data_IF_170630532201
#
_entry.id   IF_170630532201
#
_cell.length_a   1.000
_cell.length_b   1.000
_cell.length_c   1.000
_cell.angle_alpha   90.00
_cell.angle_beta   90.00
_cell.angle_gamma   90.00
#
_symmetry.space_group_name_H-M   'P 1'
#
loop_
_entity.id
_entity.type
_entity.pdbx_description
1 polymer ?
#
# COMPACT_ATOMS: atom_id res chain seq x y z
N UNK A 1 -17.83 -5.79 -17.38
CA UNK A 1 -17.09 -6.08 -16.96
C UNK A 1 -15.61 -5.48 -17.18
N UNK A 2 -14.30 -4.99 -16.69
CA UNK A 2 -13.22 -4.83 -17.25
C UNK A 2 -12.30 -5.91 -17.08
N UNK A 3 -11.82 -5.85 -18.15
CA UNK A 3 -11.03 -7.12 -18.27
C UNK A 3 -9.49 -7.14 -17.20
N UNK A 4 -8.98 -8.61 -17.00
CA UNK A 4 -8.11 -8.15 -16.26
C UNK A 4 -6.72 -7.28 -16.53
N UNK A 5 -6.35 -6.80 -17.73
CA UNK A 5 -5.59 -6.37 -19.01
C UNK A 5 -5.89 -5.11 -18.28
N UNK A 6 -7.69 -4.66 -19.01
CA UNK A 6 -7.77 -3.20 -18.49
C UNK A 6 -7.87 -2.92 -17.03
N UNK A 7 -7.92 -3.73 -15.75
CA UNK A 7 -7.73 -2.95 -14.72
C UNK A 7 -6.08 -2.72 -14.20
N UNK A 8 -5.55 -3.98 -14.56
CA UNK A 8 -3.79 -3.77 -14.34
C UNK A 8 -3.24 -2.75 -15.17
N UNK A 9 -3.83 -2.19 -16.37
CA UNK A 9 -3.14 -0.98 -16.85
C UNK A 9 -3.78 0.34 -16.13
N UNK A 10 -5.28 0.40 -15.58
CA UNK A 10 -4.98 1.22 -14.92
C UNK A 10 -4.84 1.49 -13.82
N UNK A 11 -4.86 0.61 -12.83
CA UNK A 11 -4.24 0.54 -11.53
C UNK A 11 -2.46 1.00 -11.62
N UNK A 12 -1.95 0.85 -12.92
CA UNK A 12 -0.77 0.64 -13.03
C UNK A 12 -0.50 2.44 -13.32
N UNK A 13 -1.38 2.60 -14.40
CA UNK A 13 -1.73 4.55 -14.78
C UNK A 13 -1.89 5.26 -13.32
N UNK A 14 -3.05 4.93 -12.80
CA UNK A 14 -3.30 5.90 -11.32
C UNK A 14 -1.95 5.54 -10.33
N UNK A 15 -1.35 4.27 -10.01
CA UNK A 15 -0.28 4.16 -9.27
C UNK A 15 0.70 5.25 -9.33
N UNK A 16 1.29 5.03 -10.85
CA UNK A 16 2.21 5.99 -11.43
C UNK A 16 1.98 7.94 -11.22
N UNK A 17 0.89 7.99 -11.83
CA UNK A 17 0.37 9.52 -11.55
C UNK A 17 0.10 9.87 -10.48
N UNK A 18 -0.18 8.80 -8.92
CA UNK A 18 -0.22 9.28 -7.40
C UNK A 18 1.23 9.54 -7.17
N UNK A 19 2.03 8.78 -7.98
CA UNK A 19 3.89 9.05 -7.30
C UNK A 19 3.94 10.30 -7.89
N UNK A 20 3.75 10.56 -9.20
CA UNK A 20 4.24 12.15 -9.80
C UNK A 20 3.67 13.02 -9.11
N UNK A 21 2.48 13.25 -8.59
CA UNK A 21 1.41 14.23 -7.68
C UNK A 21 2.54 14.12 -6.58
N UNK A 22 2.92 12.71 -6.23
CA UNK A 22 3.11 13.10 -4.51
C UNK A 22 4.59 13.85 -4.83
N UNK A 23 5.65 13.75 -5.91
CA UNK A 23 6.82 14.13 -6.15
C UNK A 23 6.76 15.27 -5.99
N UNK A 24 5.50 16.09 -6.76
CA UNK A 24 5.22 17.75 -7.39
C UNK A 24 5.27 18.25 -6.19
N UNK A 25 4.82 17.64 -4.85
CA UNK A 25 4.29 18.23 -3.44
C UNK A 25 5.21 19.15 -3.00
N UNK A 26 5.02 20.85 -2.30
CA UNK A 26 5.91 21.25 -1.74
C UNK A 26 6.02 20.81 -0.62
N UNK A 27 6.98 20.80 0.69
CA UNK A 27 7.49 20.57 2.12
C UNK A 27 6.93 20.74 2.19
N UNK A 28 5.86 22.25 3.05
CA UNK A 28 5.27 22.53 3.91
C UNK A 28 3.82 21.52 3.65
N UNK A 29 3.47 20.89 2.32
CA UNK A 29 2.12 19.88 2.14
C UNK A 29 2.37 19.03 2.92
N UNK A 30 3.59 18.02 3.05
CA UNK A 30 3.61 16.79 4.15
C UNK A 30 3.10 16.92 5.43
N UNK A 31 3.24 17.96 6.05
CA UNK A 31 2.67 18.48 7.35
C UNK A 31 1.67 18.91 7.70
N UNK A 32 0.68 18.46 6.55
CA UNK A 32 -0.82 19.46 6.39
C UNK A 32 -1.89 17.84 6.95
N UNK A 33 -2.83 18.37 7.59
CA UNK A 33 -4.04 17.19 8.35
C UNK A 33 -4.64 17.11 6.67
N UNK A 34 -4.69 15.58 6.73
CA UNK A 34 -4.99 14.66 6.21
C UNK A 34 -6.95 14.63 6.26
N UNK A 35 -7.58 14.01 5.79
CA UNK A 35 -9.23 13.89 6.18
C UNK A 35 -9.24 12.64 7.21
N UNK A 36 -8.36 12.18 7.58
CA UNK A 36 -8.06 11.32 8.40
C UNK A 36 -7.38 12.32 9.39
N UNK A 37 -8.54 12.43 10.89
CA UNK A 37 -8.00 13.37 11.47
C UNK A 37 -6.79 12.73 12.72
N UNK A 38 -6.57 12.21 12.60
CA UNK A 38 -4.99 11.28 12.93
C UNK A 38 -3.95 11.59 12.24
N UNK A 39 -4.11 11.64 10.93
CA UNK A 39 -2.89 11.59 9.94
C UNK A 39 -2.99 13.17 9.39
N UNK A 40 -1.57 13.08 9.33
CA UNK A 40 -0.66 14.13 8.21
C UNK A 40 -0.59 13.44 7.11
N UNK A 41 -0.81 14.41 5.55
CA UNK A 41 -0.28 14.11 4.29
C UNK A 41 0.77 12.85 4.64
N UNK A 42 1.85 13.08 5.30
CA UNK A 42 3.22 12.17 5.44
C UNK A 42 3.22 11.10 6.11
N UNK A 43 1.79 10.95 6.99
CA UNK A 43 1.24 9.85 7.71
C UNK A 43 0.50 8.92 6.75
N UNK A 44 -0.29 9.56 5.90
CA UNK A 44 -1.21 8.69 4.78
C UNK A 44 0.23 7.86 3.91
N UNK A 45 1.02 8.33 3.33
CA UNK A 45 2.23 7.86 2.31
C UNK A 45 2.94 6.69 3.23
N UNK A 46 3.27 6.86 4.94
CA UNK A 46 4.24 5.83 5.56
C UNK A 46 2.79 4.79 5.88
N UNK A 47 1.44 5.01 5.43
CA UNK A 47 0.60 3.96 5.86
C UNK A 47 0.58 3.16 4.24
N UNK A 48 0.67 3.74 3.42
CA UNK A 48 0.62 2.96 1.39
C UNK A 48 1.92 2.36 1.24
N UNK A 49 3.09 3.31 1.97
CA UNK A 49 4.43 1.71 1.92
C UNK A 49 4.06 0.71 2.70
N UNK A 50 2.73 0.72 4.17
CA UNK A 50 2.98 -0.72 5.16
C UNK A 50 1.94 -1.54 4.07
N UNK A 51 0.84 -0.93 3.10
CA UNK A 51 0.20 -1.55 2.41
C UNK A 51 0.68 -2.11 0.98
N UNK A 52 1.79 -1.46 0.14
CA UNK A 52 2.34 -2.01 -0.58
C UNK A 52 3.15 -3.61 -0.25
N UNK A 53 3.88 -3.27 0.79
CA UNK A 53 4.60 -4.31 1.45
C UNK A 53 3.86 -5.49 1.71
N UNK A 54 2.83 -5.23 2.71
CA UNK A 54 1.49 -6.15 3.12
C UNK A 54 0.59 -6.90 1.91
N UNK A 55 0.44 -5.93 0.57
CA UNK A 55 -0.20 -6.74 -0.16
C UNK A 55 0.88 -7.53 -0.82
N UNK A 56 1.98 -6.92 -1.30
CA UNK A 56 2.94 -7.76 -2.40
C UNK A 56 3.73 -8.95 -1.46
N UNK A 57 4.08 -8.76 -0.39
CA UNK A 57 4.36 -10.18 0.59
C UNK A 57 2.87 -11.13 0.54
N UNK A 58 1.63 -10.76 0.98
CA UNK A 58 0.41 -11.82 0.62
C UNK A 58 0.26 -12.35 -0.54
N UNK A 59 0.00 -11.71 -1.63
CA UNK A 59 0.11 -12.01 -3.13
C UNK A 59 1.43 -12.99 -3.88
N UNK A 60 2.84 -12.52 -3.21
CA UNK A 60 3.77 -13.41 -3.19
C UNK A 60 3.46 -14.77 -2.75
N UNK A 61 3.37 -14.94 -1.38
CA UNK A 61 2.76 -16.20 -0.35
C UNK A 61 1.57 -17.21 -1.36
N UNK A 62 0.52 -16.10 -1.72
CA UNK A 62 -0.37 -16.79 -2.53
C UNK A 62 -0.13 -17.98 -4.11
N UNK A 63 0.96 -16.81 -4.65
CA UNK A 63 1.11 -18.03 -5.75
C UNK A 63 2.52 -18.95 -5.10
N UNK A 64 3.25 -19.36 -3.84
CA UNK A 64 3.12 -20.04 -3.57
C UNK A 64 2.42 -21.10 -3.40
N UNK A 65 1.35 -20.68 -3.01
CA UNK A 65 0.08 -21.90 -2.89
C UNK A 65 0.01 -21.84 -1.05
N UNK A 66 0.53 -20.81 -0.05
CA UNK A 66 0.11 -20.72 0.72
C UNK A 66 -0.92 -19.70 0.59
N UNK A 67 -2.06 -19.87 1.58
CA UNK A 67 -3.00 -19.90 1.91
C UNK A 67 -3.34 -19.24 3.21
N UNK A 68 -2.84 -19.89 4.20
CA UNK A 68 -2.78 -19.29 5.23
C UNK A 68 -3.11 -17.89 5.74
N UNK A 69 -3.49 -17.32 6.87
CA UNK A 69 -3.40 -16.12 7.46
C UNK A 69 -2.04 -15.51 7.62
N UNK A 70 -0.95 -14.46 7.10
CA UNK A 70 0.40 -14.25 8.24
C UNK A 70 0.01 -14.12 9.10
N UNK A 71 1.18 -14.48 10.00
CA UNK A 71 1.20 -14.13 11.57
C UNK A 71 0.63 -12.44 12.03
N UNK A 72 0.05 -12.76 13.04
CA UNK A 72 -0.74 -11.64 14.08
C UNK A 72 -1.84 -11.14 12.44
N UNK A 73 -2.18 -11.81 11.60
CA UNK A 73 -3.48 -11.38 11.22
C UNK A 73 -4.73 -12.19 11.59
N UNK A 74 -5.85 -12.09 11.64
CA UNK A 74 -7.33 -13.16 11.92
C UNK A 74 -7.41 -14.11 10.82
N UNK A 75 -8.34 -15.07 11.17
CA UNK A 75 -8.69 -15.79 9.82
C UNK A 75 -9.34 -15.23 9.15
N UNK A 76 -9.48 -15.59 7.98
CA UNK A 76 -10.45 -14.88 6.98
C UNK A 76 -11.73 -14.90 7.14
N UNK A 77 -12.18 -13.70 6.68
CA UNK A 77 -13.79 -13.43 6.97
C UNK A 77 -13.70 -12.57 8.58
N UNK A 78 -13.18 -13.09 9.36
CA UNK A 78 -12.96 -12.60 10.96
C UNK A 78 -12.34 -11.26 10.88
N UNK A 79 -11.65 -10.70 10.16
CA UNK A 79 -11.15 -9.54 10.03
C UNK A 79 -12.18 -7.85 10.18
N UNK A 80 -12.03 -7.36 10.81
CA UNK A 80 -13.07 -5.97 11.04
C UNK A 80 -11.94 -4.52 10.72
N UNK A 81 -11.98 -3.60 9.86
CA UNK A 81 -11.30 -2.59 10.01
C UNK A 81 -11.58 -1.77 11.10
N UNK A 82 -12.60 -1.80 12.15
CA UNK A 82 -12.55 -1.22 13.16
C UNK A 82 -11.69 -1.48 14.11
N UNK A 83 -11.15 -2.72 14.15
CA UNK A 83 -10.41 -3.44 15.21
C UNK A 83 -9.17 -3.34 15.25
N UNK A 84 -8.83 -2.82 14.32
CA UNK A 84 -6.98 -1.99 13.60
C UNK A 84 -7.17 -1.00 13.75
N UNK A 85 -8.23 0.03 13.72
CA UNK A 85 -8.17 1.48 13.01
C UNK A 85 -7.00 2.15 13.66
N UNK A 86 -6.99 2.25 15.62
CA UNK A 86 -6.06 3.13 16.14
C UNK A 86 -4.69 2.40 16.39
N UNK A 87 -4.43 1.10 16.02
CA UNK A 87 -2.95 0.75 16.06
C UNK A 87 -1.92 0.88 14.46
N UNK A 88 -3.33 0.50 13.75
CA UNK A 88 -2.54 1.54 12.12
C UNK A 88 -2.28 3.03 12.31
N UNK A 89 -3.31 3.67 12.68
CA UNK A 89 -2.60 4.90 13.37
C UNK A 89 -1.26 5.46 13.52
N UNK A 90 -1.56 4.40 14.59
CA UNK A 90 -0.11 4.97 15.38
C UNK A 90 1.23 4.10 14.56
N UNK A 91 1.03 2.70 13.63
CA UNK A 91 2.18 2.17 12.82
C UNK A 91 2.51 2.86 12.27
N UNK A 92 1.73 3.55 11.14
CA UNK A 92 1.82 4.52 10.05
C UNK A 92 2.34 5.98 10.39
N UNK A 93 2.16 6.54 11.77
CA UNK A 93 2.80 7.47 12.45
C UNK A 93 4.32 7.23 12.40
N UNK A 94 4.92 5.92 13.61
CA UNK A 94 6.01 5.70 13.37
C UNK A 94 6.70 4.94 13.01
N UNK A 95 5.95 4.77 11.12
CA UNK A 95 6.54 4.43 10.05
C UNK A 95 7.18 5.71 9.40
N UNK A 96 6.48 6.76 9.35
CA UNK A 96 6.57 7.83 9.03
C UNK A 96 8.36 8.55 9.66
N UNK A 97 8.11 8.39 11.42
CA UNK A 97 9.04 8.72 11.83
C UNK A 97 10.65 8.00 11.69
N UNK A 98 10.01 6.95 11.95
CA UNK A 98 11.35 5.69 11.24
C UNK A 98 11.92 6.22 9.82
N UNK A 99 11.35 6.17 8.93
CA UNK A 99 11.91 6.98 7.24
C UNK A 99 12.38 7.97 7.07
N UNK A 100 11.63 8.64 7.94
CA UNK A 100 12.05 10.54 7.32
C UNK A 100 12.38 10.93 6.33
N UNK A 101 13.13 11.51 5.87
CA UNK A 101 13.67 11.70 4.54
C UNK A 101 13.40 10.87 3.19
N UNK A 102 13.78 9.76 3.71
CA UNK A 102 13.40 8.48 2.72
C UNK A 102 11.92 7.78 2.39
N UNK A 103 10.82 8.31 3.51
CA UNK A 103 9.31 8.14 3.28
C UNK A 103 9.43 8.19 1.63
N UNK A 104 9.46 9.39 0.86
CA UNK A 104 8.96 9.09 -0.74
C UNK A 104 9.48 8.28 -1.58
N UNK A 105 10.72 8.12 -0.98
CA UNK A 105 11.86 7.10 -2.24
C UNK A 105 11.40 5.81 -1.97
N UNK A 106 11.42 4.89 -0.21
CA UNK A 106 10.50 4.07 -0.01
C UNK A 106 9.35 3.56 -0.38
N UNK A 107 8.43 4.52 -0.61
CA UNK A 107 6.92 4.75 -1.10
C UNK A 107 7.15 3.68 -2.68
N UNK A 108 7.68 4.86 -3.48
CA UNK A 108 7.92 4.64 -5.18
C UNK A 108 8.60 3.53 -4.76
N UNK A 109 9.34 2.79 -4.11
CA UNK A 109 10.19 1.72 -4.24
C UNK A 109 9.17 0.27 -4.02
N UNK A 110 8.54 0.54 -2.92
CA UNK A 110 7.57 -0.54 -2.45
C UNK A 110 6.62 -0.57 -3.75
N UNK A 111 5.54 0.48 -3.55
CA UNK A 111 4.60 0.90 -5.02
C UNK A 111 4.45 0.01 -6.30
N UNK A 112 6.35 0.04 -6.50
CA UNK A 112 6.49 -0.07 -8.14
C UNK A 112 7.22 -1.88 -7.73
N UNK A 113 7.09 -2.14 -6.92
CA UNK A 113 7.18 -3.54 -6.18
C UNK A 113 5.98 -4.26 -6.14
N UNK A 114 5.09 -3.69 -6.19
CA UNK A 114 3.79 -4.06 -5.78
C UNK A 114 2.94 -3.77 -7.19
N UNK A 115 2.92 -2.98 -8.19
CA UNK A 115 3.01 -2.83 -9.49
C UNK A 115 3.36 -3.89 -10.48
N UNK A 116 4.38 -4.05 -10.27
CA UNK A 116 5.32 -4.75 -11.22
C UNK A 116 4.56 -6.54 -10.60
N UNK A 117 4.31 -6.99 -9.32
CA UNK A 117 3.76 -8.10 -8.69
C UNK A 117 2.49 -8.21 -9.59
N UNK A 118 1.88 -7.73 -9.29
CA UNK A 118 -0.18 -7.35 -9.43
C UNK A 118 -0.35 -7.14 -11.31
N UNK A 119 0.67 -6.83 -12.09
CA UNK A 119 0.41 -6.56 -13.63
C UNK A 119 1.09 -7.25 -14.25
N UNK A 120 2.08 -8.55 -13.60
CA UNK A 120 3.04 -9.55 -14.13
C UNK A 120 2.19 -10.86 -13.90
N UNK A 121 0.69 -11.13 -13.08
CA UNK A 121 0.40 -12.35 -12.97
C UNK A 121 -0.15 -13.09 -14.52
N UNK A 122 0.24 -14.00 -14.22
CA UNK A 122 -0.04 -15.02 -15.58
C UNK A 122 -1.59 -15.42 -15.31
N UNK A 123 -2.22 -15.78 -16.40
CA UNK A 123 -3.72 -16.17 -16.73
C UNK A 123 -3.96 -17.15 -15.58
N UNK A 124 -3.09 -18.39 -15.15
CA UNK A 124 -3.33 -19.06 -14.24
C UNK A 124 -3.30 -18.57 -12.91
N UNK A 125 -2.87 -17.30 -12.66
CA UNK A 125 -2.58 -16.99 -11.07
C UNK A 125 -4.00 -15.40 -11.02
N UNK A 126 -4.60 -15.80 -12.08
CA UNK A 126 -5.94 -14.60 -12.33
C UNK A 126 -6.71 -15.31 -11.69
N UNK A 127 -6.80 -16.43 -11.35
CA UNK A 127 -8.14 -17.78 -11.31
C UNK A 127 -8.37 -17.95 -9.63
#
# INVERSE_FOLDING_TARGET
MESFEERAKSYRSESERFQEYLKGLPDEAWGRQSACDEWKVADVVAHLVGNSEFYAGTVARGLQGESSPPEGRPDAGTGHPSLSAAALAKSSIAARERLGDRLLSTYIEKDNHLIQLLTGLSPEDQV
#
